data_IF_120533949832
#
_entry.id   IF_120533949832
#
_cell.length_a   1.000
_cell.length_b   1.000
_cell.length_c   1.000
_cell.angle_alpha   90.00
_cell.angle_beta   90.00
_cell.angle_gamma   90.00
#
_symmetry.space_group_name_H-M   'P 1'
#
loop_
_entity.id
_entity.type
_entity.pdbx_description
1 polymer ?
#
# COMPACT_ATOMS: atom_id res chain seq x y z
N UNK A 1 -4.76 16.42 -8.17
CA UNK A 1 -5.45 14.34 -7.64
C UNK A 1 -6.82 14.44 -8.12
N UNK A 2 -7.19 12.84 -8.58
CA UNK A 2 -8.55 13.61 -8.61
C UNK A 2 -9.26 12.62 -7.37
N UNK A 3 -10.28 12.55 -7.31
CA UNK A 3 -10.98 11.94 -5.78
C UNK A 3 -10.71 10.67 -5.92
N UNK A 4 -10.67 9.79 -7.21
CA UNK A 4 -10.60 8.56 -6.79
C UNK A 4 -8.98 7.84 -5.73
N UNK A 5 -8.12 8.91 -6.24
CA UNK A 5 -7.02 8.99 -4.89
C UNK A 5 -7.15 9.22 -4.30
N UNK A 6 -7.83 10.21 -3.79
CA UNK A 6 -8.07 10.59 -2.45
C UNK A 6 -8.70 9.23 -1.41
N UNK A 7 -9.93 8.64 -2.22
CA UNK A 7 -10.46 7.65 -1.58
C UNK A 7 -9.85 5.99 -1.24
N UNK A 8 -8.34 5.77 -2.84
CA UNK A 8 -7.52 5.28 -2.04
C UNK A 8 -6.12 5.33 -1.27
N UNK A 9 -6.00 7.14 -1.20
CA UNK A 9 -5.22 7.15 -0.24
C UNK A 9 -5.80 6.94 1.66
N UNK A 10 -7.12 7.14 1.55
CA UNK A 10 -7.76 7.24 2.61
C UNK A 10 -7.92 5.67 3.04
N UNK A 11 -8.49 5.23 1.73
CA UNK A 11 -8.81 3.59 2.31
C UNK A 11 -7.26 2.99 3.08
N UNK A 12 -6.34 3.07 2.01
CA UNK A 12 -4.63 2.30 2.86
C UNK A 12 -4.35 2.94 3.88
N UNK A 13 -4.81 3.96 4.45
CA UNK A 13 -4.20 5.36 5.22
C UNK A 13 -4.69 4.50 6.38
N UNK A 14 -6.15 3.62 6.43
CA UNK A 14 -6.49 3.04 7.36
C UNK A 14 -5.79 1.67 7.99
N UNK A 15 -5.24 0.98 7.18
CA UNK A 15 -4.44 -0.30 7.42
C UNK A 15 -3.67 0.25 8.63
N UNK A 16 -4.08 -0.67 9.64
CA UNK A 16 -3.26 -0.72 11.14
C UNK A 16 -2.04 -1.78 10.99
N UNK A 17 -1.00 -1.18 11.26
CA UNK A 17 0.14 -1.99 11.48
C UNK A 17 0.41 -2.71 13.24
N UNK A 18 0.12 -4.11 13.29
CA UNK A 18 -0.18 -4.90 14.20
C UNK A 18 1.06 -4.63 15.03
N UNK A 19 2.43 -4.05 14.43
CA UNK A 19 3.93 -4.21 15.66
C UNK A 19 3.28 -2.66 16.51
N UNK A 20 2.45 -1.61 16.00
CA UNK A 20 2.61 -0.31 16.78
C UNK A 20 1.01 -0.19 16.99
N UNK A 21 0.32 -1.20 16.32
CA UNK A 21 -1.34 -0.41 16.34
C UNK A 21 -1.34 0.77 15.83
N UNK A 22 -0.97 1.80 15.30
CA UNK A 22 -0.72 2.56 14.52
C UNK A 22 -1.30 2.53 13.25
N UNK A 23 -1.85 3.42 12.25
CA UNK A 23 -2.86 3.11 11.24
C UNK A 23 -1.32 4.09 9.77
N UNK A 24 -1.10 3.19 8.87
CA UNK A 24 -0.35 3.79 8.09
C UNK A 24 -0.59 5.15 8.03
N UNK A 25 -1.60 5.64 7.98
CA UNK A 25 -1.46 7.13 7.46
C UNK A 25 -1.06 8.34 9.03
N UNK A 26 -1.81 7.21 9.68
CA UNK A 26 -1.08 8.61 11.34
C UNK A 26 0.52 8.18 11.21
N UNK A 27 0.82 7.07 10.75
CA UNK A 27 2.31 6.71 10.65
C UNK A 27 2.94 7.59 9.90
N UNK A 28 2.43 8.19 8.55
CA UNK A 28 2.91 8.72 7.31
C UNK A 28 3.55 7.30 6.75
N UNK A 29 3.15 6.39 6.23
CA UNK A 29 3.65 5.34 5.78
C UNK A 29 3.22 5.05 4.23
N UNK A 30 2.26 5.48 3.99
CA UNK A 30 1.83 5.36 2.76
C UNK A 30 2.58 7.28 1.94
N UNK A 31 3.72 6.85 0.67
CA UNK A 31 4.27 7.66 0.42
C UNK A 31 4.02 8.73 -0.96
N UNK A 32 3.27 7.45 -1.70
CA UNK A 32 2.72 7.84 -3.06
C UNK A 32 1.38 6.92 -3.39
N UNK A 33 0.02 7.29 -3.88
CA UNK A 33 -1.25 6.84 -4.69
C UNK A 33 -0.59 7.27 -5.62
N UNK A 34 -0.85 7.28 -6.88
CA UNK A 34 -0.81 7.73 -8.15
C UNK A 34 -2.11 6.77 -8.75
N UNK A 35 -2.60 7.15 -9.75
CA UNK A 35 -3.62 6.63 -10.78
C UNK A 35 -2.92 6.55 -12.18
N UNK A 36 -2.69 5.54 -12.54
CA UNK A 36 -1.51 5.30 -13.82
C UNK A 36 -2.39 4.89 -14.88
N UNK A 37 -3.29 4.43 -14.78
CA UNK A 37 -4.55 4.25 -15.72
C UNK A 37 -5.84 3.90 -15.21
N UNK A 38 -7.02 4.39 -15.90
CA UNK A 38 -8.34 4.30 -15.58
C UNK A 38 -8.54 3.23 -14.90
N UNK A 39 -8.75 3.21 -13.13
CA UNK A 39 -9.27 1.84 -12.32
C UNK A 39 -7.63 1.32 -11.83
N UNK A 40 -6.55 2.15 -12.47
CA UNK A 40 -5.08 0.99 -11.81
C UNK A 40 -4.70 2.29 -11.15
N UNK A 41 -4.40 1.64 -10.02
CA UNK A 41 -3.46 2.63 -9.21
C UNK A 41 -2.45 1.89 -8.46
N UNK A 42 -1.32 2.82 -8.22
CA UNK A 42 -0.09 2.80 -7.88
C UNK A 42 0.22 3.16 -6.46
N UNK A 43 0.63 2.24 -5.07
CA UNK A 43 0.59 2.75 -3.88
C UNK A 43 2.07 2.36 -3.93
N UNK A 44 2.63 3.20 -2.81
CA UNK A 44 4.37 3.24 -2.72
C UNK A 44 4.04 3.55 -1.14
N UNK A 45 4.88 2.44 -0.07
CA UNK A 45 4.54 2.40 1.47
C UNK A 45 6.15 2.34 1.65
N UNK A 46 6.63 2.50 2.83
CA UNK A 46 8.20 2.56 3.14
C UNK A 46 7.56 1.53 4.91
N UNK A 47 7.94 0.65 4.88
CA UNK A 47 7.37 0.18 6.05
C UNK A 47 8.71 0.84 7.38
N UNK A 48 8.35 0.27 9.11
CA UNK A 48 8.90 0.59 9.69
C UNK A 48 10.10 0.83 10.09
N UNK A 49 10.47 -0.33 9.49
CA UNK A 49 12.05 -1.07 9.36
C UNK A 49 12.18 -1.67 8.34
N UNK A 50 13.63 -1.60 7.80
CA UNK A 50 14.03 -2.28 6.50
C UNK A 50 14.22 -4.02 6.71
N UNK A 51 13.73 -3.96 7.77
CA UNK A 51 14.22 -5.82 7.86
C UNK A 51 12.56 -6.56 8.73
N UNK A 52 11.42 -5.27 8.47
CA UNK A 52 10.34 -5.44 9.16
C UNK A 52 9.93 -6.89 8.73
N UNK A 53 9.75 -8.23 9.28
CA UNK A 53 8.55 -9.04 8.99
C UNK A 53 8.07 -9.45 8.35
N UNK A 54 7.12 -8.69 8.93
CA UNK A 54 5.29 -8.26 8.59
C UNK A 54 5.55 -7.42 7.07
N UNK A 55 6.34 -7.17 6.54
CA UNK A 55 6.46 -6.23 5.58
C UNK A 55 5.56 -7.03 3.98
N UNK A 56 5.70 -8.62 4.08
CA UNK A 56 4.63 -9.11 2.95
C UNK A 56 3.42 -8.67 2.91
N UNK A 57 2.73 -9.31 4.68
CA UNK A 57 1.11 -9.00 5.06
C UNK A 57 1.18 -7.23 4.67
N UNK A 58 1.95 -6.36 5.26
CA UNK A 58 1.37 -4.92 5.25
C UNK A 58 1.17 -4.86 3.85
N UNK A 59 2.00 -4.84 2.92
CA UNK A 59 1.79 -5.33 1.35
C UNK A 59 0.24 -5.70 0.63
N UNK A 60 0.07 -7.04 0.96
CA UNK A 60 -1.21 -7.48 0.92
C UNK A 60 -2.27 -6.76 1.64
N UNK A 61 -2.18 -6.31 2.25
CA UNK A 61 -3.36 -5.50 3.65
C UNK A 61 -3.67 -4.61 2.91
N UNK A 62 -2.61 -3.55 2.65
CA UNK A 62 -2.61 -2.62 1.37
C UNK A 62 -3.14 -2.64 0.10
N UNK A 63 -2.85 -3.73 -0.50
CA UNK A 63 -3.58 -4.08 -1.77
C UNK A 63 -5.15 -4.54 -1.48
N UNK A 64 -5.37 -5.23 -0.82
CA UNK A 64 -6.80 -5.77 -0.16
C UNK A 64 -7.45 -4.25 -0.12
N UNK A 65 -7.00 -3.02 0.75
CA UNK A 65 -7.87 -2.04 1.07
C UNK A 65 -7.77 -1.11 -0.12
N UNK A 66 -6.72 -1.00 -1.06
CA UNK A 66 -7.12 -0.48 -2.19
C UNK A 66 -8.39 -0.74 -3.50
N UNK A 67 -8.43 -1.95 -3.25
CA UNK A 67 -9.14 -2.79 -3.96
C UNK A 67 -10.78 -2.69 -3.85
N UNK A 68 -10.72 -2.54 -2.39
CA UNK A 68 -12.47 -2.69 -1.78
C UNK A 68 -13.01 -1.02 -2.23
N UNK A 69 -11.94 0.19 -3.15
CA UNK A 69 -12.25 1.23 -2.99
C UNK A 69 -13.09 1.08 -4.41
N UNK A 70 -14.38 1.99 -4.46
CA UNK A 70 -15.26 1.85 -5.43
C UNK A 70 -14.55 1.88 -6.69
N UNK A 71 -14.49 1.74 -7.78
CA UNK A 71 -13.89 1.91 -8.77
C UNK A 71 -12.28 1.36 -9.35
N UNK A 72 -11.72 1.41 -8.17
CA UNK A 72 -10.04 0.56 -8.50
C UNK A 72 -10.98 -0.89 -8.82
N UNK A 73 -9.81 -1.10 -9.96
CA UNK A 73 -9.61 -2.41 -11.22
C UNK A 73 -8.74 -2.81 -10.70
N UNK A 74 -7.07 -2.54 -10.30
CA UNK A 74 -6.34 -3.18 -10.10
C UNK A 74 -5.59 -2.37 -9.32
N UNK A 75 -4.67 -2.61 -8.48
CA UNK A 75 -3.95 -2.17 -7.23
C UNK A 75 -2.25 -2.90 -7.23
N UNK A 76 -1.56 -2.34 -7.87
CA UNK A 76 0.20 -2.31 -7.58
C UNK A 76 0.61 -1.61 -6.05
N UNK A 77 0.74 -2.41 -5.88
CA UNK A 77 1.84 -2.11 -4.21
C UNK A 77 3.16 -2.53 -4.91
N UNK A 78 4.09 -1.20 -4.02
CA UNK A 78 5.36 -0.94 -3.96
C UNK A 78 6.00 -0.62 -2.61
N UNK A 79 6.75 -1.61 -2.13
CA UNK A 79 7.24 -1.41 -0.79
C UNK A 79 8.55 -0.95 -1.30
N UNK A 80 9.12 0.41 -0.88
CA UNK A 80 10.13 1.25 -0.36
C UNK A 80 11.21 1.10 0.57
N UNK A 81 12.51 1.06 0.52
CA UNK A 81 13.38 0.98 1.75
C UNK A 81 13.62 -0.78 2.40
N UNK A 82 13.07 -1.66 1.99
CA UNK A 82 13.12 -3.01 2.81
C UNK A 82 14.11 -3.65 2.07
N UNK A 83 14.80 -4.04 2.73
CA UNK A 83 15.91 -5.49 2.49
C UNK A 83 15.87 -6.50 1.25
N UNK A 84 13.97 -6.29 1.14
CA UNK A 84 13.83 -7.90 0.18
C UNK A 84 12.16 -6.54 -0.82
N UNK A 85 12.82 -5.63 -0.98
CA UNK A 85 11.20 -4.56 -1.34
C UNK A 85 11.29 -5.28 -3.20
N UNK A 86 12.07 -6.08 -3.28
CA UNK A 86 12.00 -6.75 -4.68
C UNK A 86 11.36 -7.74 -4.92
N UNK A 87 11.24 -8.91 -3.71
CA UNK A 87 10.56 -9.99 -3.27
C UNK A 87 8.88 -9.82 -3.25
N UNK A 88 9.41 -8.46 -1.89
CA UNK A 88 7.77 -8.19 -1.42
C UNK A 88 6.55 -7.52 -2.94
N UNK A 89 7.67 -6.82 -3.89
CA UNK A 89 6.60 -6.59 -4.88
C UNK A 89 6.65 -6.93 -5.58
N UNK A 90 7.04 -8.27 -6.02
CA UNK A 90 6.50 -9.70 -7.03
C UNK A 90 5.66 -10.17 -6.32
N UNK A 91 5.79 -10.62 -5.39
CA UNK A 91 4.95 -11.64 -4.44
C UNK A 91 3.35 -10.41 -4.52
N UNK A 92 3.55 -9.48 -3.69
CA UNK A 92 2.03 -8.74 -3.86
C UNK A 92 1.20 -8.31 -5.08
N UNK A 93 2.40 -8.30 -6.12
CA UNK A 93 1.53 -7.65 -7.39
C UNK A 93 1.55 -8.85 -8.26
N UNK A 94 1.99 -10.15 -7.92
CA UNK A 94 1.33 -11.32 -8.45
C UNK A 94 0.19 -11.69 -8.41
N UNK A 95 -0.47 -11.71 -9.67
CA UNK A 95 -2.34 -12.39 -9.71
C UNK A 95 -2.48 -13.73 -10.24
#
# INVERSE_FOLDING_TARGET
MTELEDKVREAVGQVVDPETGMTFGEMQMITNVKEEEPGVFKVEFVPSSPFCPIAFKLASDIKSAALKVAGVKKAQIYCRGHAMEQQINEQTNKE
#
